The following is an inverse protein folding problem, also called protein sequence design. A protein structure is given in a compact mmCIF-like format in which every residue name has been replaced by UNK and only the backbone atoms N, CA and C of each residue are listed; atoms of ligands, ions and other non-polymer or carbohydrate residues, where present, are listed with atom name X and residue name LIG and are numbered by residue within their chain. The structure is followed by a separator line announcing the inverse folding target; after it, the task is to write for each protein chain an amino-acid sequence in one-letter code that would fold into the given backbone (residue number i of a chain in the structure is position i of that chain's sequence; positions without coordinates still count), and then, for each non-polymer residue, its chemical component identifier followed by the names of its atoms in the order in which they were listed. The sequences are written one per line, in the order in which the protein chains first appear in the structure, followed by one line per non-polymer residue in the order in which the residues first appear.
data_IF_287618309296
#
_entry.id   IF_287618309296
#
_cell.length_a   1.000
_cell.length_b   1.000
_cell.length_c   1.000
_cell.angle_alpha   90.00
_cell.angle_beta   90.00
_cell.angle_gamma   90.00
#
_symmetry.space_group_name_H-M   'P 1'
#
loop_
_entity.id
_entity.type
_entity.pdbx_description
1 polymer ?
#
# COMPACT_ATOMS: atom_id res chain seq x y z
N UNK A 1 20.00 -0.03 17.50
CA UNK A 1 18.86 0.06 16.66
C UNK A 1 17.66 -0.79 16.78
N UNK A 2 17.92 -1.58 17.96
CA UNK A 2 16.67 -2.48 17.42
C UNK A 2 15.56 -2.24 18.53
N UNK A 3 15.68 -1.44 19.48
CA UNK A 3 14.40 -1.17 20.21
C UNK A 3 13.56 0.12 19.77
N UNK A 4 13.80 0.75 19.09
CA UNK A 4 12.84 1.39 18.49
C UNK A 4 11.49 0.44 17.38
N UNK A 5 11.57 -1.04 17.05
CA UNK A 5 10.66 -1.70 16.61
C UNK A 5 9.59 -2.09 17.79
N UNK A 6 10.11 -2.62 19.01
CA UNK A 6 9.50 -2.60 20.08
C UNK A 6 8.03 -1.70 20.65
N UNK A 7 8.28 -0.39 20.63
CA UNK A 7 7.88 0.38 21.11
C UNK A 7 6.68 0.82 20.31
N UNK A 8 6.57 0.67 19.27
CA UNK A 8 5.59 1.26 18.19
C UNK A 8 4.98 -0.35 18.10
N UNK A 9 5.31 -1.37 18.02
CA UNK A 9 4.74 -2.63 18.45
C UNK A 9 3.45 -2.50 18.88
N UNK A 10 3.36 -2.04 20.00
CA UNK A 10 2.66 -2.03 21.11
C UNK A 10 1.06 -1.07 20.83
N UNK A 11 0.91 0.15 20.40
CA UNK A 11 -0.05 1.24 20.39
C UNK A 11 -1.06 0.61 19.31
N UNK A 12 -0.88 -0.38 17.99
CA UNK A 12 -1.55 -0.81 17.27
C UNK A 12 -2.36 -2.05 17.35
N UNK A 13 -1.61 -3.06 18.51
CA UNK A 13 -2.18 -4.34 18.62
C UNK A 13 -3.23 -4.82 19.51
N UNK A 14 -3.68 -3.73 20.12
CA UNK A 14 -4.97 -4.97 21.03
C UNK A 14 -6.51 -4.69 20.14
N UNK A 15 -6.03 -3.59 19.39
CA UNK A 15 -7.25 -2.91 18.88
C UNK A 15 -7.89 -4.11 17.59
N UNK A 16 -7.44 -5.18 16.99
CA UNK A 16 -7.47 -5.61 15.28
C UNK A 16 -7.88 -6.83 15.15
N UNK A 17 -8.21 -7.89 17.07
CA UNK A 17 -8.29 -8.96 16.97
C UNK A 17 -9.10 -9.89 17.70
N UNK A 18 -10.25 -9.95 17.81
CA UNK A 18 -11.02 -11.55 17.90
C UNK A 18 -10.27 -12.37 17.57
N UNK A 19 -9.77 -13.36 18.20
CA UNK A 19 -9.08 -14.51 17.75
C UNK A 19 -9.05 -15.34 16.47
N UNK A 20 -8.26 -15.44 15.44
CA UNK A 20 -8.63 -16.45 14.42
C UNK A 20 -9.31 -17.26 14.78
N UNK A 21 -10.41 -18.01 13.96
CA UNK A 21 -10.53 -19.40 13.74
C UNK A 21 -11.98 -19.75 14.23
N UNK A 22 -12.73 -18.71 15.25
CA UNK A 22 -13.47 -19.40 15.48
C UNK A 22 -14.84 -18.13 14.69
N UNK A 23 -15.60 -18.94 14.57
CA UNK A 23 -17.18 -18.52 13.76
C UNK A 23 -17.80 -17.64 15.13
N UNK A 24 -17.34 -16.46 15.09
CA UNK A 24 -18.69 -15.47 16.30
C UNK A 24 -19.98 -15.27 16.03
N UNK A 25 -20.79 -16.56 16.27
CA UNK A 25 -22.46 -15.88 15.54
C UNK A 25 -23.08 -14.99 16.15
N UNK A 26 -23.00 -13.78 15.63
CA UNK A 26 -24.40 -13.00 15.87
C UNK A 26 -25.64 -13.47 15.14
N UNK A 27 -26.62 -13.55 16.15
CA UNK A 27 -27.92 -14.12 15.37
C UNK A 27 -28.20 -13.18 14.00
N UNK A 28 -28.05 -13.48 13.13
CA UNK A 28 -28.68 -13.18 11.90
C UNK A 28 -27.70 -12.65 10.65
N UNK A 29 -26.15 -12.81 11.24
CA UNK A 29 -24.95 -12.59 9.73
C UNK A 29 -24.06 -14.27 9.89
N UNK A 30 -24.50 -14.39 8.49
CA UNK A 30 -23.43 -15.87 8.57
C UNK A 30 -22.05 -15.66 9.21
N UNK A 31 -21.02 -16.50 9.06
CA UNK A 31 -19.86 -16.76 9.78
C UNK A 31 -19.40 -15.30 8.94
N UNK A 32 -18.55 -14.52 10.50
CA UNK A 32 -17.30 -13.55 9.74
C UNK A 32 -16.05 -14.32 10.24
N UNK A 33 -16.08 -14.64 8.85
CA UNK A 33 -14.28 -14.96 8.29
C UNK A 33 -13.36 -13.80 8.89
N UNK A 34 -12.51 -14.28 10.25
CA UNK A 34 -11.54 -13.22 9.59
C UNK A 34 -9.97 -13.28 8.96
N UNK A 35 -9.72 -12.65 8.03
CA UNK A 35 -8.45 -12.58 7.44
C UNK A 35 -7.44 -12.89 8.30
N UNK A 36 -6.60 -13.60 7.68
CA UNK A 36 -4.94 -13.81 8.15
C UNK A 36 -4.54 -12.97 8.19
N UNK A 37 -3.94 -11.53 9.49
CA UNK A 37 -2.83 -10.87 9.20
C UNK A 37 -1.73 -11.19 8.74
N UNK A 38 -1.43 -9.90 8.19
CA UNK A 38 0.21 -10.02 7.56
C UNK A 38 0.72 -8.45 7.68
N UNK A 39 2.04 -7.69 8.00
CA UNK A 39 2.21 -6.64 7.88
C UNK A 39 3.47 -6.81 7.05
N UNK A 40 3.23 -6.20 6.02
CA UNK A 40 4.14 -5.50 4.87
C UNK A 40 5.51 -5.30 5.18
N UNK A 41 6.54 -5.36 5.00
CA UNK A 41 7.92 -5.11 4.93
C UNK A 41 8.60 -4.25 3.70
N UNK A 42 8.83 -3.12 3.79
CA UNK A 42 9.38 -2.40 2.75
C UNK A 42 10.59 -2.85 2.91
N UNK A 43 11.52 -3.37 3.93
CA UNK A 43 13.41 -3.02 3.31
C UNK A 43 13.20 -4.80 2.52
N UNK A 44 12.29 -5.65 2.79
CA UNK A 44 12.34 -7.24 2.20
C UNK A 44 11.47 -7.29 1.39
N UNK A 45 10.57 -6.74 1.10
CA UNK A 45 9.72 -6.80 -0.22
C UNK A 45 8.08 -7.78 0.23
N UNK A 46 8.12 -8.45 1.77
CA UNK A 46 7.80 -9.59 1.71
C UNK A 46 6.47 -8.93 3.11
N UNK A 47 5.51 -9.83 2.82
CA UNK A 47 4.28 -9.47 3.77
C UNK A 47 4.58 -10.68 5.27
N UNK A 48 4.80 -10.50 6.15
CA UNK A 48 4.75 -10.86 7.95
C UNK A 48 3.33 -11.09 8.68
N UNK A 49 3.48 -11.91 9.04
CA UNK A 49 2.10 -13.04 9.70
C UNK A 49 3.02 -12.95 11.65
N UNK A 50 2.23 -13.10 12.22
CA UNK A 50 2.30 -13.14 13.50
C UNK A 50 2.58 -14.62 13.94
N UNK A 51 2.65 -15.36 13.34
CA UNK A 51 2.90 -17.05 13.39
C UNK A 51 4.43 -17.29 13.05
N UNK A 52 4.92 -16.02 12.28
CA UNK A 52 6.38 -15.50 12.03
C UNK A 52 6.11 -16.31 10.48
N UNK A 53 5.33 -16.78 9.75
CA UNK A 53 5.01 -17.09 8.33
C UNK A 53 5.04 -15.62 7.99
N UNK A 54 5.68 -15.72 6.48
CA UNK A 54 5.56 -14.71 5.80
C UNK A 54 5.06 -14.98 4.28
N UNK A 55 5.42 -13.80 3.11
CA UNK A 55 5.12 -14.36 1.60
C UNK A 55 5.56 -13.37 0.85
N UNK A 56 6.42 -13.36 -0.50
CA UNK A 56 6.44 -12.39 -1.01
C UNK A 56 5.28 -11.51 -1.66
N UNK A 57 5.76 -10.02 -0.83
CA UNK A 57 4.69 -9.21 -1.77
C UNK A 57 5.32 -7.99 -2.53
N UNK A 58 4.99 -8.63 -3.68
CA UNK A 58 5.54 -7.38 -4.82
C UNK A 58 4.52 -6.11 -5.20
N UNK A 59 5.36 -5.12 -5.68
CA UNK A 59 4.77 -4.10 -6.74
C UNK A 59 4.02 -3.06 -5.33
N UNK A 60 4.97 -3.17 -4.02
CA UNK A 60 4.64 -1.89 -3.11
C UNK A 60 6.43 -1.16 -2.90
N UNK A 61 6.42 0.01 -3.19
CA UNK A 61 7.61 0.66 -3.17
C UNK A 61 7.15 1.84 -2.17
N UNK A 62 8.03 2.37 -0.84
CA UNK A 62 7.65 3.23 0.08
C UNK A 62 8.72 3.84 0.77
N UNK A 63 8.84 5.32 0.61
CA UNK A 63 9.65 6.40 0.30
C UNK A 63 9.48 7.16 1.83
N UNK A 64 9.63 6.71 2.72
CA UNK A 64 9.91 7.74 3.88
C UNK A 64 10.55 9.08 3.72
N UNK A 65 10.05 10.14 4.38
CA UNK A 65 10.60 11.36 4.63
C UNK A 65 10.41 11.68 2.84
N UNK A 66 9.62 12.00 2.19
CA UNK A 66 9.42 12.03 0.99
C UNK A 66 9.67 13.49 0.79
N UNK A 67 8.81 14.21 1.85
CA UNK A 67 8.46 15.84 1.54
C UNK A 67 9.22 15.91 3.62
N UNK A 68 9.84 17.27 3.28
CA UNK A 68 10.16 18.01 4.55
C UNK A 68 9.16 18.57 5.39
N UNK A 69 9.16 18.92 6.79
CA UNK A 69 7.94 19.24 7.45
C UNK A 69 7.47 21.02 6.80
N UNK A 70 8.40 21.38 6.58
CA UNK A 70 8.05 22.85 5.69
C UNK A 70 7.78 22.36 4.70
N UNK A 71 7.86 21.49 3.44
CA UNK A 71 7.24 21.23 2.47
C UNK A 71 5.78 20.35 2.62
N UNK A 72 5.89 19.80 3.66
CA UNK A 72 4.35 19.05 3.93
C UNK A 72 3.26 20.41 4.31
N UNK A 73 3.88 21.48 5.24
CA UNK A 73 2.78 22.74 5.70
C UNK A 73 2.67 23.60 5.02
N UNK A 74 3.75 23.66 3.75
CA UNK A 74 3.36 24.56 2.65
C UNK A 74 1.91 23.84 1.84
N UNK A 75 2.35 22.54 1.65
CA UNK A 75 1.27 21.44 0.63
C UNK A 75 0.08 21.84 1.41
N UNK A 76 -0.33 21.34 2.36
CA UNK A 76 -1.54 21.25 3.39
C UNK A 76 -2.18 23.19 3.25
N UNK A 77 -1.34 24.33 3.58
CA UNK A 77 -1.44 25.15 3.82
C UNK A 77 -2.30 25.57 2.08
N UNK A 78 -2.07 25.37 1.41
CA UNK A 78 -1.89 25.47 0.20
C UNK A 78 -3.46 24.60 -0.49
N UNK A 79 -3.65 23.46 0.46
CA UNK A 79 -4.86 23.11 -0.32
C UNK A 79 -5.83 23.48 0.27
N UNK A 80 -5.46 24.23 1.73
CA UNK A 80 -6.91 24.93 2.69
C UNK A 80 -7.17 25.96 2.13
N UNK A 81 -6.33 26.75 1.31
CA UNK A 81 -6.78 28.05 0.68
C UNK A 81 -8.35 27.72 -0.33
N UNK A 82 -7.80 26.20 -0.78
CA UNK A 82 -9.14 26.04 -1.71
C UNK A 82 -9.71 25.01 -1.29
N UNK A 83 -11.46 25.29 -1.87
CA UNK A 83 -12.65 24.49 -1.17
C UNK A 83 -12.15 23.19 -1.32
N UNK A 84 -12.64 22.33 -0.15
CA UNK A 84 -12.89 20.68 0.10
C UNK A 84 -14.43 20.39 -0.12
N UNK A 85 -14.28 19.76 -0.99
CA UNK A 85 -15.73 18.95 -1.35
C UNK A 85 -16.01 17.75 -0.91
N UNK A 86 -17.23 17.71 -0.50
CA UNK A 86 -17.75 15.98 0.63
C UNK A 86 -17.84 15.28 -0.97
N UNK A 87 -16.91 14.15 -0.55
CA UNK A 87 -16.59 13.04 -0.93
C UNK A 87 -17.27 11.63 -0.48
N UNK A 88 -17.09 10.38 -0.76
CA UNK A 88 -17.67 8.91 -0.08
C UNK A 88 -16.75 8.61 1.16
N UNK A 89 -18.03 8.37 1.70
CA UNK A 89 -16.75 7.37 2.98
C UNK A 89 -16.57 8.30 4.23
N UNK A 90 -17.33 9.86 3.95
CA UNK A 90 -16.78 10.69 5.08
C UNK A 90 -15.63 11.57 4.79
N UNK A 91 -15.15 11.12 3.30
CA UNK A 91 -13.93 12.08 2.81
C UNK A 91 -14.50 13.89 2.45
N UNK A 92 -13.29 14.41 2.63
CA UNK A 92 -13.30 15.58 1.68
C UNK A 92 -12.47 15.45 0.20
N UNK A 93 -12.61 16.05 -0.99
CA UNK A 93 -11.65 16.06 -1.96
C UNK A 93 -11.53 17.09 -3.23
N UNK A 94 -10.28 17.40 -3.29
CA UNK A 94 -10.09 18.16 -4.46
C UNK A 94 -9.49 17.68 -5.59
N UNK A 95 -10.52 17.64 -6.63
CA UNK A 95 -9.61 16.48 -7.83
C UNK A 95 -9.33 17.87 -9.10
N UNK A 96 -8.13 17.23 -9.55
CA UNK A 96 -7.58 18.39 -10.30
C UNK A 96 -6.83 17.10 -11.69
N UNK A 97 -7.62 16.60 -12.78
CA UNK A 97 -7.67 15.84 -13.46
C UNK A 97 -8.84 16.40 -14.96
N UNK A 98 -8.64 15.27 -15.80
CA UNK A 98 -9.88 15.30 -17.21
C UNK A 98 -10.90 14.55 -16.30
N UNK A 99 -11.94 15.14 -17.32
CA UNK A 99 -13.27 14.36 -16.71
C UNK A 99 -13.89 13.35 -17.17
N UNK A 100 -14.03 12.53 -16.40
CA UNK A 100 -14.22 11.04 -16.53
C UNK A 100 -15.73 10.53 -16.40
N UNK A 101 -16.14 9.78 -17.41
CA UNK A 101 -17.34 9.08 -16.90
C UNK A 101 -16.90 7.48 -16.80
N UNK A 102 -16.74 7.15 -15.27
CA UNK A 102 -16.37 5.43 -15.17
C UNK A 102 -17.07 4.22 -15.51
N UNK A 103 -18.90 4.56 -15.36
CA UNK A 103 -19.41 3.66 -16.14
C UNK A 103 -19.56 3.46 -17.10
N UNK A 104 -19.58 4.84 -18.21
CA UNK A 104 -19.40 4.27 -19.90
C UNK A 104 -17.71 4.58 -20.32
N UNK A 105 -17.26 4.19 -19.27
CA UNK A 105 -15.57 4.67 -19.91
C UNK A 105 -14.97 5.37 -20.67
N UNK A 106 -15.46 6.38 -20.67
CA UNK A 106 -15.39 8.14 -21.37
C UNK A 106 -14.71 9.17 -20.45
N UNK A 107 -13.71 9.53 -21.39
CA UNK A 107 -13.04 10.45 -20.80
C UNK A 107 -12.86 11.62 -21.58
N UNK A 108 -12.72 12.85 -21.10
CA UNK A 108 -12.45 14.00 -22.16
C UNK A 108 -11.84 15.53 -21.12
N UNK A 109 -11.41 16.36 -21.95
CA UNK A 109 -10.58 17.26 -21.22
C UNK A 109 -11.48 17.91 -20.08
N UNK A 110 -12.61 18.27 -20.60
CA UNK A 110 -13.90 19.07 -19.49
C UNK A 110 -12.90 20.55 -19.23
N UNK A 111 -12.77 20.65 -17.97
CA UNK A 111 -12.56 22.36 -17.15
C UNK A 111 -11.19 21.99 -17.20
N UNK A 112 -10.20 20.69 -17.74
CA UNK A 112 -9.13 20.51 -16.75
C UNK A 112 -8.11 21.73 -17.23
N UNK A 113 -7.35 22.48 -16.39
CA UNK A 113 -6.24 23.38 -16.61
C UNK A 113 -5.10 23.13 -16.24
N UNK A 114 -4.46 21.81 -15.42
CA UNK A 114 -3.54 21.66 -15.70
C UNK A 114 -3.19 21.22 -14.03
N UNK A 115 -2.06 20.31 -13.66
CA UNK A 115 -1.96 19.98 -12.19
C UNK A 115 -1.97 21.53 -11.37
N UNK A 116 -1.75 21.71 -9.92
CA UNK A 116 -1.48 22.65 -9.30
C UNK A 116 -0.03 23.31 -9.30
N UNK A 117 0.27 24.49 -9.03
CA UNK A 117 1.92 24.52 -9.34
C UNK A 117 2.78 23.83 -8.26
N UNK A 118 1.77 23.72 -6.90
CA UNK A 118 3.12 23.37 -5.67
C UNK A 118 3.31 21.65 -6.15
N UNK A 119 3.09 20.72 -6.80
CA UNK A 119 2.92 19.93 -7.86
C UNK A 119 3.96 19.55 -8.52
N UNK A 120 4.66 20.53 -9.06
CA UNK A 120 5.57 20.44 -10.04
C UNK A 120 6.84 19.80 -8.84
N UNK A 121 7.07 20.40 -7.98
CA UNK A 121 8.55 20.20 -7.33
C UNK A 121 8.43 18.95 -6.40
N UNK A 122 7.03 18.25 -6.76
CA UNK A 122 6.80 16.71 -5.92
C UNK A 122 7.14 15.95 -7.08
N UNK A 123 6.59 16.29 -8.26
CA UNK A 123 6.70 15.59 -9.68
C UNK A 123 8.06 15.72 -10.01
N UNK A 124 9.10 16.60 -10.02
CA UNK A 124 10.34 16.72 -10.26
C UNK A 124 11.20 15.69 -9.49
N UNK A 125 10.73 15.90 -8.39
CA UNK A 125 11.14 14.94 -7.30
C UNK A 125 11.16 13.19 -7.00
N UNK A 126 9.74 12.90 -7.55
CA UNK A 126 9.22 11.62 -7.94
C UNK A 126 10.49 10.94 -8.95
N UNK A 127 10.99 12.07 -10.09
CA UNK A 127 11.45 11.37 -11.21
C UNK A 127 13.01 10.73 -10.71
N UNK A 128 13.19 11.16 -9.81
CA UNK A 128 14.80 11.04 -8.83
C UNK A 128 14.77 9.56 -8.58
N UNK A 129 13.34 9.20 -8.36
CA UNK A 129 13.33 7.43 -8.25
C UNK A 129 13.22 6.20 -9.52
N UNK A 130 13.75 5.29 -9.32
CA UNK A 130 13.70 4.76 -10.07
C UNK A 130 12.28 3.55 -10.74
N UNK A 131 11.80 3.54 -9.47
CA UNK A 131 10.20 2.96 -9.51
C UNK A 131 9.05 4.03 -10.70
N UNK A 132 9.48 5.09 -10.34
CA UNK A 132 8.62 6.74 -11.19
C UNK A 132 9.27 7.07 -12.53
N UNK A 133 10.12 6.17 -13.42
CA UNK A 133 11.10 6.47 -14.35
C UNK A 133 9.82 6.62 -15.67
N UNK A 134 10.01 7.68 -16.24
CA UNK A 134 8.75 7.97 -17.02
C UNK A 134 7.23 8.08 -16.67
N UNK A 135 7.43 8.47 -15.48
CA UNK A 135 5.87 9.00 -14.42
C UNK A 135 5.47 9.93 -15.29
N UNK A 136 4.03 9.47 -15.63
CA UNK A 136 3.71 10.88 -16.37
C UNK A 136 2.32 11.62 -15.57
N UNK A 137 1.99 12.15 -14.51
CA UNK A 137 0.56 12.22 -14.20
C UNK A 137 -0.25 13.20 -14.41
N UNK A 138 -1.63 12.79 -14.90
CA UNK A 138 -2.76 13.53 -15.52
C UNK A 138 -3.66 13.77 -14.68
N UNK A 139 -3.87 13.40 -13.59
CA UNK A 139 -4.61 13.31 -12.24
C UNK A 139 -4.08 13.70 -11.10
N UNK A 140 -4.17 14.22 -10.30
CA UNK A 140 -4.24 14.30 -9.06
C UNK A 140 -5.40 14.51 -8.14
N UNK A 141 -5.62 13.52 -7.14
CA UNK A 141 -7.16 13.68 -6.37
C UNK A 141 -6.32 14.34 -4.72
N UNK A 142 -6.27 15.26 -4.29
CA UNK A 142 -6.44 15.32 -2.55
C UNK A 142 -7.53 14.83 -1.99
N UNK A 143 -7.27 14.24 -1.07
CA UNK A 143 -8.45 13.73 0.05
C UNK A 143 -8.20 14.19 1.37
N UNK A 144 -8.91 14.46 2.26
CA UNK A 144 -8.99 15.34 3.30
C UNK A 144 -9.80 13.62 4.11
N UNK A 145 -9.01 13.21 5.39
CA UNK A 145 -9.77 12.64 5.95
C UNK A 145 -9.92 12.75 7.82
N UNK A 146 -10.85 12.87 8.26
CA UNK A 146 -11.36 12.93 9.66
C UNK A 146 -11.49 11.90 10.30
N UNK A 147 -11.22 11.76 11.61
CA UNK A 147 -11.68 10.83 12.55
C UNK A 147 -13.26 10.94 12.97
N UNK A 148 -13.92 12.34 13.02
CA UNK A 148 -14.76 12.74 13.49
C UNK A 148 -15.92 12.43 12.63
N UNK A 149 -15.90 12.39 11.48
CA UNK A 149 -16.54 11.82 10.21
C UNK A 149 -16.58 10.63 9.79
N UNK A 150 -15.79 9.28 10.64
CA UNK A 150 -15.64 8.36 10.13
C UNK A 150 -15.27 8.04 8.67
N UNK A 151 -13.78 8.69 8.40
CA UNK A 151 -13.82 9.03 7.07
C UNK A 151 -12.55 7.71 6.64
N UNK A 152 -13.15 7.26 5.74
CA UNK A 152 -12.69 5.88 5.28
C UNK A 152 -12.40 5.48 3.38
N UNK A 153 -11.76 4.29 3.24
CA UNK A 153 -12.17 3.83 2.05
C UNK A 153 -12.48 2.79 1.61
N UNK A 154 -13.08 2.30 1.23
CA UNK A 154 -14.01 0.37 1.41
C UNK A 154 -12.98 0.47 0.29
N UNK A 155 -12.52 -1.16 0.46
CA UNK A 155 -11.40 -2.12 -0.41
C UNK A 155 -11.95 -2.16 -1.70
N UNK A 156 -11.10 -1.24 -2.73
CA UNK A 156 -11.15 -1.75 -4.42
C UNK A 156 -10.07 -1.65 -5.50
N UNK A 157 -10.46 -1.61 -6.36
CA UNK A 157 -9.12 -1.08 -7.10
C UNK A 157 -9.95 -0.25 -8.31
N UNK A 158 -8.12 0.77 -8.97
CA UNK A 158 -8.34 1.73 -9.21
C UNK A 158 -8.83 0.96 -10.85
N UNK A 159 -9.63 1.71 -11.33
CA UNK A 159 -10.16 1.52 -13.33
C UNK A 159 -8.77 1.57 -13.99
N UNK A 160 -8.36 0.22 -14.29
CA UNK A 160 -7.71 -0.62 -14.98
C UNK A 160 -7.81 0.27 -16.62
N UNK A 161 -8.92 0.60 -17.22
CA UNK A 161 -8.87 1.01 -18.51
C UNK A 161 -8.46 2.27 -18.28
N UNK A 162 -8.39 3.51 -17.37
CA UNK A 162 -8.04 4.58 -17.51
C UNK A 162 -6.82 4.58 -17.22
N UNK A 163 -6.27 4.46 -15.88
CA UNK A 163 -5.36 4.46 -15.17
C UNK A 163 -3.77 3.60 -15.45
N UNK A 164 -3.18 4.12 -15.16
CA UNK A 164 -1.79 3.47 -15.69
C UNK A 164 -0.85 2.74 -14.78
N UNK A 165 0.47 2.20 -14.91
CA UNK A 165 1.02 1.47 -14.36
C UNK A 165 1.06 1.45 -13.18
N UNK A 166 1.07 2.73 -12.22
CA UNK A 166 2.04 3.05 -11.36
C UNK A 166 0.83 4.17 -10.75
N UNK A 167 0.60 4.14 -9.45
CA UNK A 167 -0.64 4.41 -8.32
C UNK A 167 0.40 5.13 -7.14
N UNK A 168 0.65 6.82 -7.06
CA UNK A 168 1.36 7.20 -5.96
C UNK A 168 0.02 7.68 -5.34
N UNK A 169 0.60 7.80 -3.87
CA UNK A 169 0.01 8.45 -2.69
C UNK A 169 0.81 9.40 -2.01
N UNK A 170 1.19 10.14 -2.06
CA UNK A 170 2.06 11.21 -0.73
C UNK A 170 0.78 11.32 0.40
N UNK A 171 1.40 10.30 1.57
CA UNK A 171 0.83 10.68 2.81
C UNK A 171 1.37 11.92 3.64
N UNK A 172 0.50 13.03 4.76
CA UNK A 172 0.85 13.67 4.97
C UNK A 172 -0.13 14.15 6.39
N UNK A 173 0.05 15.11 7.58
CA UNK A 173 -0.47 15.24 8.49
C UNK A 173 -0.14 13.98 9.71
N UNK A 174 -0.69 12.98 8.99
CA UNK A 174 -0.82 11.68 10.35
C UNK A 174 -0.47 10.25 9.53
N UNK A 175 0.12 9.41 10.15
CA UNK A 175 0.04 8.26 10.07
C UNK A 175 -0.94 7.81 9.55
N UNK A 176 -0.82 6.50 8.77
CA UNK A 176 -1.95 5.80 8.74
C UNK A 176 -2.39 4.62 8.08
N UNK A 177 -2.74 3.66 7.79
CA UNK A 177 -2.50 2.00 7.13
C UNK A 177 -3.42 1.77 6.06
N UNK A 178 -2.73 1.38 5.05
CA UNK A 178 -3.30 0.72 3.84
C UNK A 178 -3.32 -0.79 3.78
N UNK A 179 -4.40 -1.21 3.59
CA UNK A 179 -5.03 -2.38 3.96
C UNK A 179 -5.36 -2.67 2.80
N UNK A 180 -4.50 -4.15 2.17
CA UNK A 180 -4.22 -4.74 0.84
C UNK A 180 -5.21 -6.24 1.26
N UNK A 181 -6.30 -6.40 0.23
CA UNK A 181 -7.21 -7.66 -0.08
C UNK A 181 -7.09 -8.54 -1.29
N UNK A 182 -7.27 -9.71 -1.50
CA UNK A 182 -7.48 -10.09 -2.61
C UNK A 182 -8.83 -11.12 -2.45
N UNK A 183 -9.44 -10.82 -3.68
CA UNK A 183 -10.65 -11.69 -3.95
C UNK A 183 -10.35 -12.85 -4.94
N UNK A 184 -9.22 -13.35 -5.05
CA UNK A 184 -8.50 -14.41 -5.71
C UNK A 184 -8.78 -15.91 -4.44
N UNK A 185 -8.85 -16.85 -5.16
CA UNK A 185 -9.13 -17.72 -4.49
C UNK A 185 -7.91 -19.19 -4.73
N UNK A 186 -7.09 -18.98 -5.08
CA UNK A 186 -5.69 -19.40 -5.70
C UNK A 186 -4.82 -19.49 -4.02
N UNK A 187 -3.99 -20.53 -4.62
CA UNK A 187 -3.55 -20.61 -3.46
C UNK A 187 -2.15 -19.54 -3.12
N UNK A 188 -1.98 -19.29 -2.03
CA UNK A 188 -0.78 -18.41 -1.86
C UNK A 188 -0.16 -19.51 -0.61
N UNK A 189 1.37 -19.48 -0.59
CA UNK A 189 2.15 -20.27 -0.27
C UNK A 189 3.11 -19.03 0.43
N UNK A 190 2.96 -19.63 2.13
CA UNK A 190 3.29 -19.32 3.09
C UNK A 190 4.63 -19.85 3.63
N UNK A 191 5.98 -19.23 3.84
CA UNK A 191 7.12 -19.72 4.17
C UNK A 191 7.19 -19.17 5.69
N UNK A 192 7.40 -20.36 6.10
CA UNK A 192 8.15 -20.63 7.69
C UNK A 192 9.61 -19.89 7.79
N UNK A 193 9.79 -18.97 9.20
CA UNK A 193 10.79 -18.77 9.71
C UNK A 193 12.31 -19.61 9.37
N UNK A 194 12.98 -19.40 9.15
CA UNK A 194 14.19 -20.13 9.28
C UNK A 194 14.72 -19.58 10.69
N UNK A 195 14.49 -20.56 11.20
CA UNK A 195 15.22 -20.49 12.75
C UNK A 195 16.61 -20.31 12.72
N UNK A 196 17.48 -19.21 12.71
CA UNK A 196 18.69 -19.25 12.12
C UNK A 196 19.34 -19.99 13.71
N UNK A 197 20.00 -21.27 13.15
CA UNK A 197 20.73 -22.44 13.91
C UNK A 197 21.63 -21.74 15.04
N UNK A 198 21.19 -21.85 16.45
CA UNK A 198 22.16 -21.17 17.45
C UNK A 198 23.46 -22.08 16.94
N UNK A 199 24.74 -20.92 17.13
CA UNK A 199 26.19 -21.30 17.10
C UNK A 199 26.45 -22.23 17.71
N UNK A 200 27.24 -23.39 17.59
CA UNK A 200 28.01 -24.37 17.67
C UNK A 200 28.93 -23.61 18.71
N UNK A 201 28.87 -23.47 20.42
CA UNK A 201 29.88 -23.45 21.02
C UNK A 201 30.96 -25.44 20.97
N UNK A 202 32.07 -25.09 20.36
CA UNK A 202 33.07 -26.24 20.30
C UNK A 202 33.84 -25.70 21.33
N UNK A 203 34.10 -26.40 22.41
CA UNK A 203 34.76 -26.34 23.63
C UNK A 203 35.68 -27.63 23.21
N UNK A 204 36.96 -27.56 22.81
CA UNK A 204 37.53 -29.03 22.77
C UNK A 204 37.91 -29.45 24.18
N UNK A 205 37.57 -30.81 24.41
CA UNK A 205 38.47 -31.38 25.25
C UNK A 205 38.66 -33.04 24.63
N UNK A 206 39.90 -33.31 24.78
CA UNK A 206 40.25 -34.30 24.51
C UNK A 206 39.57 -35.46 25.06
N UNK A 207 39.87 -36.73 23.93
CA UNK A 207 38.92 -38.32 24.98
C UNK A 207 39.02 -39.68 23.75
N UNK A 208 40.10 -40.27 23.84
CA UNK A 208 40.25 -41.19 22.79
C UNK A 208 39.13 -42.26 23.38
N UNK A 209 38.19 -43.38 22.52
CA UNK A 209 37.97 -44.86 22.48
C UNK A 209 37.03 -45.26 21.39
N UNK A 210 37.70 -45.84 20.55
CA UNK A 210 37.19 -46.68 19.40
C UNK A 210 35.99 -47.56 19.95
N UNK A 211 35.37 -48.15 19.01
CA UNK A 211 34.25 -49.24 19.01
C UNK A 211 33.13 -48.86 19.03
N UNK A 212 31.82 -48.72 18.24
CA UNK A 212 31.38 -49.28 18.35
C UNK A 212 30.09 -49.18 16.78
N UNK A 213 29.55 -50.55 16.35
CA UNK A 213 28.58 -49.78 15.04
C UNK A 213 27.61 -49.61 16.01
N UNK A 214 26.90 -48.41 15.50
CA UNK A 214 25.23 -48.36 15.57
C UNK A 214 24.43 -47.65 14.89
N UNK A 215 24.10 -48.34 13.60
CA UNK A 215 23.29 -47.19 13.03
C UNK A 215 21.87 -46.10 13.31
N UNK A 216 22.68 -44.87 14.12
CA UNK A 216 21.69 -43.91 14.81
C UNK A 216 21.25 -42.88 13.40
N UNK A 217 20.14 -43.40 13.19
CA UNK A 217 19.37 -42.51 12.19
C UNK A 217 19.29 -40.66 12.93
N UNK A 218 19.73 -40.18 12.47
CA UNK A 218 19.56 -38.30 12.92
C UNK A 218 18.59 -38.58 13.01
N UNK A 219 17.18 -37.81 14.32
CA UNK A 219 16.46 -37.62 14.37
C UNK A 219 16.32 -36.56 13.71
N UNK A 220 14.99 -36.21 12.89
CA UNK A 220 15.07 -35.37 11.30
C UNK A 220 14.66 -34.12 12.27
N UNK A 221 15.76 -33.58 11.14
CA UNK A 221 15.36 -31.98 10.42
C UNK A 221 13.59 -32.23 9.77
N UNK A 222 12.29 -32.31 10.65
CA UNK A 222 11.52 -32.01 9.90
C UNK A 222 11.34 -30.56 9.37
N UNK A 223 11.35 -30.61 8.44
CA UNK A 223 10.68 -29.26 7.18
C UNK A 223 10.12 -29.35 7.17
N UNK A 224 10.02 -28.02 8.01
CA UNK A 224 8.25 -27.33 8.36
C UNK A 224 8.24 -27.46 7.10
N UNK A 225 6.93 -27.89 6.56
CA UNK A 225 6.33 -27.69 5.55
C UNK A 225 5.56 -26.60 5.19
N UNK A 226 6.09 -25.98 4.12
CA UNK A 226 5.28 -24.81 2.78
C UNK A 226 3.83 -24.73 3.98
N UNK A 227 3.01 -24.12 4.18
CA UNK A 227 1.72 -23.69 4.70
C UNK A 227 0.81 -23.11 3.20
N UNK A 228 -0.03 -23.62 3.01
CA UNK A 228 -0.95 -22.79 1.90
C UNK A 228 -2.19 -22.05 2.40
N UNK A 229 -2.57 -20.74 1.98
CA UNK A 229 -3.53 -20.46 2.01
C UNK A 229 -4.36 -19.70 0.98
N UNK A 230 -6.01 -19.28 0.69
CA UNK A 230 -6.16 -18.89 -0.85
C UNK A 230 -5.82 -17.24 -0.26
N UNK A 231 -5.61 -16.53 -1.03
CA UNK A 231 -5.27 -14.99 -1.13
C UNK A 231 -6.40 -14.35 -0.82
N UNK A 232 -7.90 -14.78 -1.09
CA UNK A 232 -8.92 -14.13 -0.22
C UNK A 232 -8.52 -14.71 1.22
N UNK A 233 -7.86 -15.34 1.57
CA UNK A 233 -7.91 -14.98 2.87
C UNK A 233 -6.40 -14.80 3.80
N UNK A 234 -6.15 -13.55 3.11
CA UNK A 234 -4.92 -12.94 3.73
C UNK A 234 -5.25 -11.81 3.80
N UNK A 235 -5.04 -11.19 4.68
CA UNK A 235 -4.91 -9.31 4.40
C UNK A 235 -3.88 -8.76 4.76
N UNK A 236 -2.91 -7.94 3.74
CA UNK A 236 -1.65 -6.96 4.54
C UNK A 236 -1.89 -5.47 4.25
N UNK A 237 -1.56 -5.28 5.85
CA UNK A 237 -0.89 -4.01 6.31
C UNK A 237 -0.06 -3.36 5.78
N UNK A 238 -0.33 -1.99 4.97
CA UNK A 238 1.30 -1.31 4.44
C UNK A 238 1.00 -0.24 5.30
N UNK A 239 2.00 -0.18 6.17
CA UNK A 239 2.27 1.60 7.15
C UNK A 239 2.34 2.29 6.17
N UNK A 240 1.89 3.52 6.49
CA UNK A 240 1.86 4.95 6.16
C UNK A 240 2.67 5.80 6.44
N UNK A 241 3.73 6.13 7.47
CA UNK A 241 4.10 7.47 8.03
C UNK A 241 3.41 8.78 7.09
N UNK A 242 3.59 9.94 8.16
CA UNK A 242 3.38 11.22 7.69
C UNK A 242 4.58 11.40 7.04
N UNK A 243 4.30 12.13 6.06
CA UNK A 243 5.50 12.45 4.83
C UNK A 243 6.08 11.54 4.10
N UNK A 244 5.39 10.18 3.59
CA UNK A 244 6.00 8.83 3.14
C UNK A 244 5.18 9.13 1.65
N UNK A 245 5.67 8.71 0.34
CA UNK A 245 5.33 8.37 -0.60
C UNK A 245 4.89 6.84 -1.02
N UNK A 246 4.07 6.54 -1.01
CA UNK A 246 4.15 5.00 -1.75
C UNK A 246 3.75 4.89 -2.91
N UNK A 247 4.42 3.79 -3.75
CA UNK A 247 3.83 3.76 -5.25
C UNK A 247 2.95 2.31 -5.18
N UNK A 248 1.68 1.76 -5.69
CA UNK A 248 1.47 0.82 -5.76
C UNK A 248 1.52 0.14 -7.68
N UNK A 249 2.35 -0.75 -7.93
CA UNK A 249 2.34 -1.56 -9.30
C UNK A 249 2.44 -2.53 -8.83
N UNK A 250 2.29 -3.47 -10.59
CA UNK A 250 2.05 -4.74 -10.65
C UNK A 250 1.17 -5.52 -9.93
N UNK A 251 1.83 -6.80 -9.12
CA UNK A 251 0.85 -7.50 -8.31
C UNK A 251 0.07 -6.74 -7.44
N UNK A 252 0.56 -5.87 -6.94
CA UNK A 252 0.33 -4.95 -5.77
C UNK A 252 -1.37 -3.89 -6.06
N UNK A 253 -1.17 -3.50 -7.41
CA UNK A 253 -1.82 -2.94 -8.06
C UNK A 253 -2.84 -3.69 -8.49
N UNK A 254 -3.22 -5.12 -9.15
CA UNK A 254 -3.91 -5.43 -10.23
C UNK A 254 -4.44 -6.82 -9.46
N UNK A 255 -3.86 -7.31 -8.35
CA UNK A 255 -4.15 -8.35 -7.72
C UNK A 255 -4.86 -8.21 -6.31
N UNK A 256 -4.21 -6.83 -5.39
CA UNK A 256 -4.84 -6.16 -4.39
C UNK A 256 -5.78 -5.55 -4.45
N UNK A 257 -6.95 -4.92 -3.81
CA UNK A 257 -8.05 -3.91 -3.61
C UNK A 257 -7.36 -3.26 -2.32
N UNK A 258 -7.44 -2.43 -2.36
CA UNK A 258 -6.78 -1.59 -1.21
C UNK A 258 -7.64 -0.50 -0.55
N UNK A 259 -7.41 -0.40 0.82
CA UNK A 259 -8.72 0.06 1.76
C UNK A 259 -8.01 1.30 2.63
N UNK A 260 -8.65 2.40 3.71
CA UNK A 260 -7.92 2.23 4.86
C UNK A 260 -9.40 2.28 5.39
N UNK A 261 -9.28 1.67 6.76
CA UNK A 261 -10.54 1.76 7.61
C UNK A 261 -10.48 2.66 8.71
N UNK A 262 -11.45 3.34 9.17
CA UNK A 262 -12.35 4.09 10.33
C UNK A 262 -11.08 4.32 11.22
N UNK A 263 -10.50 3.00 12.06
CA UNK A 263 -9.76 3.06 12.89
C UNK A 263 -8.61 3.42 12.56
N UNK A 264 -7.92 3.77 11.52
CA UNK A 264 -6.58 3.65 11.03
C UNK A 264 -6.21 5.37 10.71
N UNK A 265 -7.84 5.88 10.72
CA UNK A 265 -7.84 7.36 10.49
C UNK A 265 -8.43 7.96 12.17
N UNK A 266 -7.17 8.41 12.80
CA UNK A 266 -6.63 9.08 14.25
C UNK A 266 -7.01 10.14 14.28
N UNK A 267 -6.37 10.98 13.57
CA UNK A 267 -6.17 12.53 13.47
C UNK A 267 -6.68 12.72 11.93
N UNK A 268 -6.67 13.62 11.66
CA UNK A 268 -6.47 14.63 10.31
C UNK A 268 -5.49 13.98 9.61
N UNK A 269 -5.85 13.60 8.29
CA UNK A 269 -4.65 12.99 7.62
C UNK A 269 -5.28 13.82 6.09
N UNK A 270 -4.12 14.07 5.33
CA UNK A 270 -4.18 14.42 3.90
C UNK A 270 -3.24 13.44 2.99
N UNK A 271 -3.89 13.10 1.96
CA UNK A 271 -3.06 12.74 0.89
C UNK A 271 -3.18 13.31 -0.70
N UNK A 272 -2.02 13.11 -1.55
CA UNK A 272 -2.09 13.56 -2.66
C UNK A 272 -1.86 12.33 -3.71
N UNK A 273 -3.12 11.48 -4.32
CA UNK A 273 -3.13 10.51 -4.99
C UNK A 273 -2.60 11.50 -6.53
N UNK A 274 -2.04 10.74 -7.01
CA UNK A 274 -1.11 11.27 -8.81
C UNK A 274 -1.49 9.49 -9.63
N UNK A 275 -1.68 9.95 -10.68
CA UNK A 275 -2.12 8.74 -11.47
C UNK A 275 -1.69 8.79 -12.97
N UNK A 276 -1.22 8.28 -13.97
CA UNK A 276 -0.83 8.34 -15.05
C UNK A 276 -1.90 7.65 -16.40
N UNK A 277 -1.93 8.20 -17.25
CA UNK A 277 -3.20 7.30 -18.33
C UNK A 277 -2.28 5.86 -18.27
N UNK A 278 -3.35 4.99 -18.65
CA UNK A 278 -3.11 3.36 -19.29
C UNK A 278 -2.41 3.34 -20.65
N UNK A 279 -2.22 2.03 -20.56
CA UNK A 279 -1.17 2.06 -22.60
C UNK A 279 -2.54 2.45 -23.70
N UNK A 280 -3.72 2.90 -23.36
CA UNK A 280 -4.77 2.88 -24.60
C UNK A 280 -4.61 4.58 -25.15
N UNK A 281 -4.04 5.29 -24.21
CA UNK A 281 -3.64 7.05 -24.14
C UNK A 281 -2.31 6.65 -24.52
N UNK A 282 -1.31 6.02 -24.15
CA UNK A 282 0.16 6.05 -24.42
C UNK A 282 0.56 5.99 -26.11
N UNK A 283 1.48 5.75 -25.88
CA UNK A 283 2.11 6.07 -27.55
C UNK A 283 2.20 4.80 -27.88
N UNK A 284 1.17 4.80 -29.48
CA UNK A 284 0.67 3.48 -30.06
C UNK A 284 -0.99 3.07 -29.59
N UNK A 285 -1.37 3.80 -28.69
CA UNK A 285 -2.31 3.47 -28.20
C UNK A 285 -3.52 4.65 -29.30
N UNK A 286 -4.75 3.86 -28.82
CA UNK A 286 -5.55 4.13 -29.89
C UNK A 286 -6.38 5.32 -29.91
N UNK A 287 -6.11 6.27 -28.42
CA UNK A 287 -6.31 7.54 -27.94
C UNK A 287 -4.97 8.44 -27.26
N UNK A 288 -3.62 7.33 -28.39
CA UNK A 288 -2.65 8.58 -27.79
C UNK A 288 -2.90 10.18 -27.90
N UNK A 289 -3.68 10.65 -29.15
CA UNK A 289 -3.36 12.36 -29.06
C UNK A 289 -4.35 12.15 -28.24
N UNK A 290 -5.42 11.99 -27.88
CA UNK A 290 -5.95 12.41 -26.47
C UNK A 290 -5.38 12.55 -25.22
N UNK A 291 -4.37 11.44 -24.95
CA UNK A 291 -3.37 11.55 -24.09
C UNK A 291 -2.27 12.21 -24.04
N UNK A 292 -1.83 12.35 -25.38
CA UNK A 292 -0.79 13.78 -25.23
C UNK A 292 -1.17 14.96 -25.00
N UNK A 293 -2.26 15.25 -25.09
CA UNK A 293 -2.98 16.28 -24.70
C UNK A 293 -3.57 16.91 -23.52
N UNK A 294 -3.47 15.37 -23.04
CA UNK A 294 -3.86 15.60 -21.55
C UNK A 294 -2.46 15.74 -20.71
N UNK A 295 -1.80 15.11 -20.85
CA UNK A 295 -0.16 15.25 -20.63
C UNK A 295 0.56 16.56 -20.41
N UNK A 296 -0.06 17.22 -21.20
CA UNK A 296 0.86 18.73 -22.15
C UNK A 296 -0.16 19.67 -20.98
N UNK A 297 -1.78 19.59 -21.47
CA UNK A 297 -2.22 20.48 -19.94
C UNK A 297 -1.98 19.73 -18.45
N UNK A 298 -1.63 18.86 -18.16
CA UNK A 298 -1.21 18.33 -16.90
C UNK A 298 -0.17 18.92 -16.41
N UNK A 299 0.74 18.76 -17.45
CA UNK A 299 1.79 19.50 -17.21
C UNK A 299 2.31 21.12 -17.03
N UNK A 300 1.73 21.67 -17.29
CA UNK A 300 1.73 23.24 -17.36
C UNK A 300 1.91 23.61 -16.34
N UNK A 301 1.05 22.86 -14.77
CA UNK A 301 1.25 23.10 -13.70
C UNK A 301 0.38 24.03 -13.25
N UNK A 302 -0.44 24.91 -13.86
CA UNK A 302 -1.41 26.19 -14.32
C UNK A 302 -2.89 25.64 -13.68
N UNK A 303 -3.30 24.13 -12.98
CA UNK A 303 -4.53 23.88 -12.41
C UNK A 303 -4.83 24.46 -11.44
N UNK A 304 -6.12 24.72 -10.97
CA UNK A 304 -7.11 24.80 -10.15
C UNK A 304 -8.11 23.56 -9.54
N UNK A 305 -8.40 23.10 -8.45
CA UNK A 305 -9.05 22.12 -8.51
C UNK A 305 -10.51 22.45 -9.17
N UNK A 306 -11.43 21.39 -9.65
CA UNK A 306 -12.62 21.39 -10.60
C UNK A 306 -13.65 20.79 -9.83
#
# INVERSE_FOLDING_TARGET
MQLLCFSVFSRLWPRLFAMPGRAVGVKGSGPVYCKLPFIYSPLEGIAKGLDGCWFHFPGVYLIQDFVTEDEEQHLVNFMDQEEWRLSQSGRRKQDFGPKVNFKKQKLRVGNFSGLPNVSQVIWERMKQHTVLEGFLPVEQCNLDYHSERGSSIDPHFDDSWLWGERLVSLNLLSDTVFTMTSDDVSSLQLMPVLQEGSELNSTSSDGNNASDMNHTQNPGYSKSQAKHVPYCDVEVAIRLPRRSLVVLYGDARYKWKHAIHRENIEHRRVCSTFRELSKEFSLGGKKEKLGEMLVNIALSFQGKPI
#
